data_IF_825008082544
#
_entry.id   IF_825008082544
#
_cell.length_a   1.000
_cell.length_b   1.000
_cell.length_c   1.000
_cell.angle_alpha   90.00
_cell.angle_beta   90.00
_cell.angle_gamma   90.00
#
_symmetry.space_group_name_H-M   'P 1'
#
loop_
_entity.id
_entity.type
_entity.pdbx_description
1 polymer ?
#
# COMPACT_ATOMS: atom_id res chain seq x y z
N UNK A 1 -24.15 -27.76 -5.03
CA UNK A 1 -24.28 -26.86 -5.19
C UNK A 1 -23.61 -26.48 -3.77
N UNK A 2 -24.03 -27.01 -2.59
CA UNK A 2 -23.97 -26.83 -1.30
C UNK A 2 -22.28 -26.78 -1.02
N UNK A 3 -21.39 -27.82 -1.44
CA UNK A 3 -19.93 -27.91 -1.44
C UNK A 3 -19.31 -26.64 -1.86
N UNK A 4 -19.99 -25.89 -2.47
CA UNK A 4 -19.07 -24.48 -2.39
C UNK A 4 -18.87 -23.39 -1.55
N UNK A 5 -20.63 -23.22 -0.82
CA UNK A 5 -20.60 -22.44 0.19
C UNK A 5 -20.04 -22.98 1.43
N UNK A 6 -19.71 -23.74 1.48
CA UNK A 6 -18.53 -24.20 2.74
C UNK A 6 -17.56 -24.02 2.78
N UNK A 7 -16.47 -23.84 1.39
CA UNK A 7 -15.62 -23.34 0.96
C UNK A 7 -14.92 -21.98 1.08
N UNK A 8 -16.41 -21.17 0.13
CA UNK A 8 -16.37 -19.59 0.30
C UNK A 8 -16.39 -18.95 1.80
N UNK A 9 -17.36 -19.48 3.00
CA UNK A 9 -17.20 -19.15 4.28
C UNK A 9 -15.98 -19.77 4.90
N UNK A 10 -15.40 -19.98 4.95
CA UNK A 10 -13.86 -20.66 5.23
C UNK A 10 -12.74 -19.45 4.73
N UNK A 11 -13.01 -19.48 3.44
CA UNK A 11 -12.23 -18.74 2.89
C UNK A 11 -12.40 -16.84 3.68
N UNK A 12 -13.22 -16.94 3.32
CA UNK A 12 -14.40 -15.46 4.15
C UNK A 12 -13.32 -15.41 4.89
N UNK A 13 -13.21 -16.18 6.05
CA UNK A 13 -13.04 -16.20 7.49
C UNK A 13 -11.76 -15.89 7.74
N UNK A 14 -10.82 -16.61 6.94
CA UNK A 14 -9.31 -16.04 6.97
C UNK A 14 -9.17 -14.89 6.10
N UNK A 15 -10.16 -14.53 5.11
CA UNK A 15 -9.94 -12.71 4.56
C UNK A 15 -10.29 -12.06 5.42
N UNK A 16 -11.07 -12.08 6.46
CA UNK A 16 -11.64 -11.25 7.49
C UNK A 16 -10.75 -10.84 8.62
N UNK A 17 -9.85 -12.24 9.01
CA UNK A 17 -8.78 -11.86 10.25
C UNK A 17 -7.55 -11.42 9.34
N UNK A 18 -7.12 -11.56 8.15
CA UNK A 18 -6.20 -10.96 7.70
C UNK A 18 -6.32 -9.48 7.20
N UNK A 19 -7.82 -8.81 7.35
CA UNK A 19 -8.13 -7.75 7.09
C UNK A 19 -7.87 -7.02 8.83
N UNK A 20 -8.61 -7.57 9.35
CA UNK A 20 -8.51 -6.68 10.86
C UNK A 20 -7.16 -7.15 11.33
N UNK A 21 -6.40 -7.86 11.69
CA UNK A 21 -4.88 -7.76 11.50
C UNK A 21 -4.17 -6.80 10.94
N UNK A 22 -4.17 -6.54 9.84
CA UNK A 22 -3.53 -5.46 8.98
C UNK A 22 -4.18 -4.51 9.45
N UNK A 23 -5.22 -3.94 9.77
CA UNK A 23 -5.44 -2.65 10.29
C UNK A 23 -4.88 -2.56 11.73
N UNK A 24 -4.99 -3.44 12.21
CA UNK A 24 -4.32 -3.21 13.91
C UNK A 24 -3.09 -3.03 14.04
N UNK A 25 -2.65 -3.57 12.85
CA UNK A 25 -0.91 -3.42 12.90
C UNK A 25 -1.03 -2.13 12.37
N UNK A 26 -1.54 -1.75 11.35
CA UNK A 26 -1.58 -0.22 10.85
C UNK A 26 -1.86 1.06 12.23
N UNK A 27 -2.79 0.57 12.68
CA UNK A 27 -2.85 1.70 13.51
C UNK A 27 -1.91 1.55 14.70
N UNK A 28 -0.90 0.38 15.31
CA UNK A 28 -0.40 0.54 16.37
C UNK A 28 1.39 1.07 15.99
N UNK A 29 1.79 0.74 14.73
CA UNK A 29 2.83 0.70 14.05
C UNK A 29 2.74 2.03 13.54
N UNK A 30 1.56 2.66 12.79
CA UNK A 30 2.26 3.67 11.63
C UNK A 30 1.38 4.80 12.35
N UNK A 31 -0.06 4.67 12.76
CA UNK A 31 -0.58 6.01 13.52
C UNK A 31 -1.85 6.46 12.58
N UNK A 32 -1.76 6.48 11.85
CA UNK A 32 -2.56 7.18 10.74
C UNK A 32 -3.97 6.01 10.45
N UNK A 33 -5.14 6.81 9.47
CA UNK A 33 -5.83 6.21 9.16
C UNK A 33 -6.34 5.92 7.41
N UNK A 34 -6.88 4.60 7.59
CA UNK A 34 -6.69 3.74 6.52
C UNK A 34 -6.52 4.32 4.96
N UNK A 35 -7.66 5.40 5.17
CA UNK A 35 -7.43 6.52 3.78
C UNK A 35 -5.68 7.42 3.79
N UNK A 36 -5.65 7.48 4.49
CA UNK A 36 -4.25 8.21 4.36
C UNK A 36 -2.85 6.66 4.20
N UNK A 37 -3.21 5.72 4.72
CA UNK A 37 -2.23 4.81 4.62
C UNK A 37 -2.35 4.33 2.96
N UNK A 38 -3.87 4.61 1.63
CA UNK A 38 -3.78 4.15 0.95
C UNK A 38 -3.63 5.43 0.20
N UNK A 39 -2.96 6.18 0.46
CA UNK A 39 -2.54 7.90 -0.29
C UNK A 39 -0.80 7.37 -0.68
N UNK A 40 -0.57 6.74 0.79
CA UNK A 40 1.09 6.81 0.20
C UNK A 40 1.15 5.16 -0.44
N UNK A 41 0.14 4.45 -0.11
CA UNK A 41 0.21 2.97 -1.22
C UNK A 41 0.15 3.80 -2.11
N UNK A 42 -0.12 4.61 -2.93
CA UNK A 42 -0.45 5.16 -3.96
C UNK A 42 0.90 5.75 -4.48
N UNK A 43 1.01 6.53 -3.96
CA UNK A 43 2.60 7.28 -3.68
C UNK A 43 3.55 5.79 -3.91
N UNK A 44 3.56 5.16 -3.06
CA UNK A 44 4.96 3.78 -3.26
C UNK A 44 4.35 3.12 -5.04
N UNK A 45 3.17 2.86 -5.18
CA UNK A 45 2.39 2.20 -6.11
C UNK A 45 2.88 2.89 -7.90
N UNK A 46 2.75 3.89 -7.44
CA UNK A 46 3.50 4.84 -8.86
C UNK A 46 5.06 5.44 -9.15
N UNK A 47 5.52 5.02 -7.62
CA UNK A 47 7.11 4.59 -7.73
C UNK A 47 7.41 4.47 -8.50
N UNK A 48 7.14 2.33 -8.15
CA UNK A 48 7.42 1.03 -8.02
C UNK A 48 7.16 0.72 -9.74
N UNK A 49 5.76 1.39 -10.25
CA UNK A 49 5.27 0.96 -11.61
C UNK A 49 5.99 2.27 -12.88
N UNK A 50 6.44 3.02 -12.01
CA UNK A 50 7.69 4.00 -13.68
C UNK A 50 8.76 3.31 -13.09
N UNK A 51 9.39 2.69 -12.53
CA UNK A 51 10.67 2.28 -12.28
C UNK A 51 10.54 1.10 -13.41
N UNK A 52 10.10 -0.13 -13.10
CA UNK A 52 9.65 -1.32 -13.47
C UNK A 52 9.82 -0.93 -15.17
N UNK A 53 8.96 0.25 -15.66
CA UNK A 53 9.26 0.55 -17.53
C UNK A 53 10.27 0.17 -17.52
N UNK A 54 11.27 0.45 -16.68
CA UNK A 54 12.69 0.83 -17.15
C UNK A 54 13.50 -0.27 -17.35
N UNK A 55 12.74 -1.28 -17.14
CA UNK A 55 13.41 -2.86 -17.46
C UNK A 55 14.34 -3.55 -16.26
N UNK A 56 13.99 -2.59 -15.04
CA UNK A 56 14.95 -2.87 -13.75
C UNK A 56 13.92 -4.09 -13.26
N UNK A 57 14.65 -5.16 -12.44
CA UNK A 57 13.74 -6.38 -11.86
C UNK A 57 13.18 -5.20 -10.53
N UNK A 58 12.24 -6.30 -9.74
CA UNK A 58 11.36 -5.53 -8.77
C UNK A 58 12.13 -5.23 -7.86
N UNK A 59 13.72 -6.24 -7.06
CA UNK A 59 14.65 -6.38 -6.49
C UNK A 59 15.88 -4.97 -6.53
N UNK A 60 16.06 -4.84 -7.55
CA UNK A 60 17.01 -3.88 -8.18
C UNK A 60 16.28 -2.12 -7.64
N UNK A 61 14.59 -2.03 -8.38
CA UNK A 61 13.92 -0.92 -8.13
C UNK A 61 13.62 -0.47 -6.42
N UNK A 62 13.08 -1.46 -5.91
CA UNK A 62 13.28 -1.22 -4.46
C UNK A 62 14.71 -1.01 -3.62
N UNK A 63 15.77 -1.61 -4.06
CA UNK A 63 16.98 -0.91 -3.67
C UNK A 63 17.89 0.60 -4.43
N UNK A 64 17.00 0.95 -5.19
CA UNK A 64 17.11 2.37 -6.17
C UNK A 64 16.07 3.31 -5.45
N UNK A 65 15.56 2.84 -4.83
CA UNK A 65 14.41 3.66 -4.18
C UNK A 65 14.82 4.05 -2.55
N UNK A 66 15.82 3.62 -2.47
CA UNK A 66 16.84 3.91 -1.13
C UNK A 66 18.27 4.91 -1.35
N UNK A 67 18.22 4.49 -2.65
CA UNK A 67 19.84 5.27 -3.08
C UNK A 67 19.15 6.14 -3.99
N UNK A 68 18.50 6.46 -4.80
CA UNK A 68 18.00 7.66 -5.96
C UNK A 68 17.68 8.78 -4.81
N UNK A 69 17.80 10.05 -6.04
CA UNK A 69 17.23 10.94 -5.37
C UNK A 69 15.53 10.94 -5.72
N UNK A 70 14.81 10.33 -4.97
CA UNK A 70 13.66 10.57 -5.23
C UNK A 70 13.33 11.49 -5.81
N UNK A 71 13.52 12.66 -5.18
CA UNK A 71 13.06 14.23 -5.60
C UNK A 71 12.84 14.30 -7.06
N UNK A 72 14.22 13.76 -7.97
CA UNK A 72 14.24 13.53 -9.27
C UNK A 72 13.42 13.09 -10.32
N UNK A 73 13.42 11.77 -9.68
CA UNK A 73 12.08 10.71 -9.89
C UNK A 73 10.68 11.71 -10.60
N UNK A 74 9.90 12.18 -9.13
CA UNK A 74 8.90 12.86 -8.81
C UNK A 74 8.56 14.15 -9.60
N UNK A 75 9.70 14.81 -9.92
CA UNK A 75 9.79 15.57 -10.75
C UNK A 75 9.56 15.99 -12.38
N UNK A 76 10.12 14.56 -12.75
CA UNK A 76 9.57 13.77 -14.22
C UNK A 76 7.97 13.60 -14.32
N UNK A 77 8.20 12.83 -13.28
CA UNK A 77 6.48 11.48 -12.42
C UNK A 77 5.68 11.87 -11.97
N UNK A 78 5.24 13.29 -12.10
CA UNK A 78 4.74 14.49 -11.05
C UNK A 78 3.06 13.67 -10.51
N UNK A 79 2.67 13.07 -8.99
CA UNK A 79 1.74 12.55 -8.60
C UNK A 79 0.76 13.92 -8.16
N UNK A 80 -0.18 13.80 -8.69
CA UNK A 80 -1.34 15.05 -7.97
C UNK A 80 -2.41 14.65 -7.02
N UNK A 81 -2.80 15.52 -6.63
CA UNK A 81 -3.68 15.24 -5.11
C UNK A 81 -5.51 15.03 -6.67
N UNK A 82 -5.50 15.25 -7.81
CA UNK A 82 -6.75 14.55 -8.25
C UNK A 82 -6.16 13.42 -9.01
N UNK A 83 -5.39 12.75 -9.03
CA UNK A 83 -4.61 11.65 -9.74
C UNK A 83 -4.76 10.36 -8.86
N UNK A 84 -4.27 10.93 -7.26
CA UNK A 84 -4.91 9.93 -6.48
C UNK A 84 -6.10 10.45 -5.79
N UNK A 85 -6.96 11.25 -6.28
CA UNK A 85 -8.22 11.09 -5.67
C UNK A 85 -9.06 10.39 -6.40
N UNK A 86 -8.70 10.39 -7.62
CA UNK A 86 -9.23 9.44 -9.30
C UNK A 86 -8.85 7.97 -8.59
N UNK A 87 -7.82 7.40 -8.00
CA UNK A 87 -7.16 6.11 -8.19
C UNK A 87 -7.90 5.62 -7.06
N UNK A 88 -7.82 6.45 -5.84
CA UNK A 88 -8.78 5.74 -5.23
C UNK A 88 -10.38 6.10 -4.64
N UNK A 89 -10.96 6.62 -6.14
CA UNK A 89 -12.42 7.43 -5.99
C UNK A 89 -12.53 8.03 -4.97
N UNK A 90 -11.82 8.54 -4.22
CA UNK A 90 -12.27 9.69 -2.72
C UNK A 90 -12.67 11.12 -3.46
N UNK A 91 -13.16 11.73 -2.68
CA UNK A 91 -13.71 13.39 -2.95
C UNK A 91 -12.05 13.91 -3.22
N UNK A 92 -11.34 15.00 -3.73
CA UNK A 92 -10.54 15.79 -3.82
C UNK A 92 -10.38 16.36 -2.32
N UNK A 93 -11.87 17.12 -1.79
CA UNK A 93 -11.23 17.85 -0.87
C UNK A 93 -11.11 16.73 0.59
N UNK A 94 -11.45 15.49 0.46
CA UNK A 94 -11.43 14.14 1.47
C UNK A 94 -9.48 14.14 1.13
N UNK A 95 -9.02 13.79 0.20
CA UNK A 95 -7.18 13.52 -0.20
C UNK A 95 -6.65 14.83 0.61
N UNK A 96 -7.22 15.60 -0.46
CA UNK A 96 -6.86 17.08 0.10
C UNK A 96 -6.64 17.52 1.91
N UNK A 97 -7.50 16.85 2.76
CA UNK A 97 -7.51 16.75 3.80
C UNK A 97 -6.60 16.14 4.77
N UNK A 98 -6.28 14.96 4.07
CA UNK A 98 -5.43 13.99 4.75
C UNK A 98 -4.07 14.14 4.17
N UNK A 99 -3.77 14.70 2.97
CA UNK A 99 -2.27 15.11 2.41
C UNK A 99 -2.04 16.04 3.81
N UNK A 100 -2.59 17.10 3.81
CA UNK A 100 -2.50 18.20 5.12
C UNK A 100 -2.25 17.58 6.37
N UNK A 101 -2.59 16.58 6.60
CA UNK A 101 -2.52 15.39 8.35
C UNK A 101 -0.90 15.05 7.23
N UNK A 102 -0.94 14.05 6.80
CA UNK A 102 0.04 13.62 6.30
C UNK A 102 1.47 14.51 6.32
N UNK A 103 1.31 15.76 5.89
CA UNK A 103 2.47 16.97 6.09
C UNK A 103 2.86 17.59 7.45
N UNK A 104 1.89 17.53 8.19
CA UNK A 104 1.91 18.06 9.58
C UNK A 104 2.76 16.51 10.35
N UNK A 105 3.07 15.10 9.81
CA UNK A 105 3.13 14.37 10.49
C UNK A 105 4.32 14.13 9.93
N UNK A 106 5.02 14.84 8.91
CA UNK A 106 6.47 14.83 8.31
C UNK A 106 6.28 13.93 7.38
N UNK A 107 5.32 13.00 7.17
CA UNK A 107 5.35 12.27 5.82
C UNK A 107 5.50 12.11 4.43
N UNK A 108 4.93 13.44 4.21
CA UNK A 108 5.02 13.73 2.85
C UNK A 108 5.14 15.67 2.60
N UNK A 109 5.44 15.66 1.56
CA UNK A 109 5.78 17.00 0.93
C UNK A 109 4.75 17.11 -0.17
N UNK A 110 4.35 17.99 -0.27
CA UNK A 110 3.35 18.87 -1.60
C UNK A 110 3.74 20.07 -2.11
N UNK A 111 3.70 20.63 -3.39
CA UNK A 111 3.33 21.80 -3.60
C UNK A 111 3.21 21.64 -5.30
N UNK A 112 2.46 22.60 -5.81
CA UNK A 112 1.97 22.76 -6.85
C UNK A 112 2.83 22.74 -8.24
N UNK A 113 4.52 22.63 -7.68
CA UNK A 113 5.16 22.78 -8.56
C UNK A 113 6.09 21.07 -8.24
N UNK A 114 6.21 20.69 -7.61
CA UNK A 114 6.59 19.06 -7.20
C UNK A 114 5.80 18.02 -7.22
N UNK A 115 3.87 18.24 -6.84
CA UNK A 115 3.48 17.17 -6.49
C UNK A 115 3.16 16.82 -5.26
N UNK A 116 3.17 15.63 -5.08
CA UNK A 116 3.09 14.50 -4.10
C UNK A 116 4.42 14.20 -3.89
N UNK A 117 5.36 13.87 -2.88
CA UNK A 117 6.52 13.41 -2.86
C UNK A 117 7.01 12.68 -1.38
N UNK A 118 7.10 11.30 -1.09
CA UNK A 118 7.65 10.90 -0.04
C UNK A 118 8.41 11.36 1.29
N UNK A 119 8.18 11.69 2.15
CA UNK A 119 10.01 11.90 3.12
C UNK A 119 10.82 10.72 3.45
N UNK A 120 12.13 10.55 3.94
CA UNK A 120 12.84 9.43 4.36
C UNK A 120 11.88 9.27 5.86
N UNK A 121 11.28 10.33 6.46
CA UNK A 121 10.50 9.31 7.66
C UNK A 121 9.03 8.36 7.22
N UNK A 122 8.91 8.68 6.14
CA UNK A 122 7.52 7.95 5.81
C UNK A 122 8.45 6.48 5.25
N UNK A 123 9.16 6.61 4.49
CA UNK A 123 9.93 5.06 4.45
C UNK A 123 10.45 4.55 5.82
N UNK A 124 11.09 4.90 6.45
CA UNK A 124 11.43 4.82 7.73
C UNK A 124 10.24 3.85 9.00
N UNK A 125 9.06 4.30 8.64
CA UNK A 125 7.94 3.94 9.49
C UNK A 125 7.25 2.98 8.51
N UNK A 126 6.60 2.84 7.42
CA UNK A 126 6.28 2.18 6.35
C UNK A 126 7.17 0.75 6.27
N UNK A 127 8.46 0.92 6.48
CA UNK A 127 9.30 -0.31 6.12
C UNK A 127 8.73 -1.70 6.93
N UNK A 128 9.27 -1.41 8.30
CA UNK A 128 8.67 -2.40 9.49
C UNK A 128 7.19 -2.69 9.75
N UNK A 129 6.40 -1.76 9.43
CA UNK A 129 4.90 -2.16 8.58
C UNK A 129 4.94 -2.93 7.63
N UNK A 130 5.62 -2.77 6.54
CA UNK A 130 5.75 -3.90 5.37
C UNK A 130 6.08 -5.38 5.69
N UNK A 131 7.07 -4.87 6.59
CA UNK A 131 7.38 -6.46 7.15
C UNK A 131 6.77 -7.56 7.49
N UNK A 132 5.83 -6.79 8.39
CA UNK A 132 4.79 -7.72 9.45
C UNK A 132 3.70 -7.83 8.46
N UNK A 133 3.01 -6.83 7.50
CA UNK A 133 2.23 -7.03 6.50
C UNK A 133 2.22 -8.45 5.78
N UNK A 134 3.83 -8.51 4.85
CA UNK A 134 4.27 -9.92 4.27
C UNK A 134 3.92 -11.36 5.26
N UNK A 135 4.40 -10.77 6.84
CA UNK A 135 4.25 -11.96 7.62
C UNK A 135 2.78 -12.23 7.81
N UNK A 136 1.93 -11.30 8.19
CA UNK A 136 0.54 -11.54 8.36
C UNK A 136 -0.13 -12.05 6.90
N UNK A 137 0.57 -11.66 5.71
CA UNK A 137 -0.20 -12.09 3.93
C UNK A 137 0.75 -13.48 4.14
N UNK A 138 1.23 -14.04 4.65
CA UNK A 138 2.07 -15.17 4.63
C UNK A 138 1.55 -16.39 5.66
N UNK A 139 1.04 -16.19 6.45
CA UNK A 139 -0.08 -16.63 7.62
C UNK A 139 -1.46 -16.69 6.90
N UNK A 140 -2.10 -16.27 6.05
CA UNK A 140 -2.74 -16.15 5.61
C UNK A 140 -3.09 -16.77 4.26
N UNK A 141 -2.47 -16.88 3.35
CA UNK A 141 -1.77 -18.17 2.84
C UNK A 141 -1.61 -19.52 2.74
N UNK A 142 -0.88 -19.55 4.09
CA UNK A 142 -0.40 -20.74 5.00
C UNK A 142 -1.56 -21.62 5.58
N UNK A 143 -2.46 -20.97 5.82
CA UNK A 143 -4.05 -21.21 6.54
C UNK A 143 -4.99 -21.79 5.46
N UNK A 144 -5.01 -20.88 4.09
CA UNK A 144 -5.34 -21.50 3.26
C UNK A 144 -5.05 -22.74 2.41
N UNK A 145 -3.77 -23.04 2.73
CA UNK A 145 -2.86 -24.40 1.99
C UNK A 145 -3.17 -25.26 3.04
N UNK A 146 -3.24 -24.82 3.89
CA UNK A 146 -3.58 -26.07 5.50
C UNK A 146 -4.87 -26.71 5.07
N UNK A 147 -5.37 -26.48 4.88
CA UNK A 147 -7.31 -26.39 4.71
C UNK A 147 -7.51 -26.93 2.99
N UNK A 148 -6.92 -26.90 2.36
CA UNK A 148 -6.69 -27.43 0.77
C UNK A 148 -8.06 -26.04 0.19
N UNK A 149 -7.72 -24.87 0.63
CA UNK A 149 -8.68 -24.07 -0.12
C UNK A 149 -7.98 -22.96 -0.98
N UNK A 150 -6.45 -23.05 -0.78
CA UNK A 150 -6.07 -22.03 -1.84
C UNK A 150 -6.11 -22.28 -3.10
N UNK A 151 -6.19 -23.28 -3.77
CA UNK A 151 -6.46 -23.75 -5.04
C UNK A 151 -8.08 -23.39 -5.48
N UNK A 152 -8.82 -23.24 -4.63
CA UNK A 152 -9.92 -22.76 -4.81
C UNK A 152 -10.00 -21.57 -4.94
N UNK A 153 -9.47 -20.83 -4.10
CA UNK A 153 -9.07 -19.28 -4.35
C UNK A 153 -8.46 -18.94 -5.48
N UNK A 154 -7.67 -19.82 -6.30
CA UNK A 154 -6.70 -19.34 -7.60
C UNK A 154 -7.71 -19.62 -8.75
N UNK A 155 -8.75 -20.27 -8.56
CA UNK A 155 -9.55 -20.65 -9.42
C UNK A 155 -11.17 -19.98 -9.71
N UNK A 156 -10.71 -18.96 -8.56
CA UNK A 156 -12.63 -17.99 -8.69
C UNK A 156 -12.51 -17.34 -9.83
#
# INVERSE_FOLDING_TARGET
MIKKVAAYSEILYHLINFRTEQFQQLKKMVGIDYDSFMILSVMGSHYLKHNNKLGSDWDTVWEDVRTSKIEEFYLVKKLTIYAVANILNLPRETVRRKIEILKKKKLINHSTSIGLLPTNKSEELMKPFAEIELKTLSKFLKSLKKNNTLEKVLNF
#
